data_IF_655013060646
#
_entry.id   IF_655013060646
#
_cell.length_a   1.000
_cell.length_b   1.000
_cell.length_c   1.000
_cell.angle_alpha   90.00
_cell.angle_beta   90.00
_cell.angle_gamma   90.00
#
_symmetry.space_group_name_H-M   'P 1'
#
loop_
_entity.id
_entity.type
_entity.pdbx_description
1 polymer ?
#
# COMPACT_ATOMS: atom_id res chain seq x y z
N UNK A 1 26.49 -0.60 -0.52
CA UNK A 1 25.75 -0.49 0.79
C UNK A 1 24.28 -0.75 0.27
N UNK A 2 23.38 -1.90 0.50
CA UNK A 2 22.23 -1.95 0.98
C UNK A 2 22.00 -1.43 2.31
N UNK A 3 20.91 -0.15 1.86
CA UNK A 3 20.33 0.49 2.68
C UNK A 3 19.57 -0.69 3.66
N UNK A 4 19.94 -1.32 4.77
CA UNK A 4 18.77 -1.76 5.26
C UNK A 4 16.95 -1.22 5.79
N UNK A 5 16.00 -1.57 5.57
CA UNK A 5 14.81 -1.21 5.99
C UNK A 5 14.70 -0.94 7.43
N UNK A 6 14.67 0.18 8.12
CA UNK A 6 14.71 0.64 9.80
C UNK A 6 12.93 0.41 9.72
N UNK A 7 12.83 -0.39 10.96
CA UNK A 7 11.44 -1.06 11.28
C UNK A 7 11.14 0.07 11.77
N UNK A 8 12.08 0.68 13.13
CA UNK A 8 11.28 1.25 13.75
C UNK A 8 11.44 2.63 13.12
N UNK A 9 11.55 3.40 12.07
CA UNK A 9 11.72 3.95 11.54
C UNK A 9 9.97 4.16 10.58
N UNK A 10 9.94 3.26 10.14
CA UNK A 10 8.65 2.98 9.68
C UNK A 10 7.20 2.77 10.19
N UNK A 11 7.23 2.14 11.57
CA UNK A 11 6.28 2.57 12.80
C UNK A 11 6.01 4.02 12.99
N UNK A 12 6.98 4.63 13.23
CA UNK A 12 6.81 5.95 13.62
C UNK A 12 6.75 6.50 12.37
N UNK A 13 6.92 6.80 11.22
CA UNK A 13 6.50 7.20 10.55
C UNK A 13 4.78 6.83 10.07
N UNK A 14 4.75 5.89 10.12
CA UNK A 14 3.03 5.53 10.56
C UNK A 14 2.18 5.89 11.11
N UNK A 15 2.74 6.69 12.40
CA UNK A 15 1.96 6.61 13.54
C UNK A 15 2.17 8.09 12.86
N UNK A 16 2.98 8.80 12.63
CA UNK A 16 3.55 10.18 12.42
C UNK A 16 2.14 11.04 11.50
N UNK A 17 1.98 10.21 10.23
CA UNK A 17 0.84 10.10 9.13
C UNK A 17 -0.72 10.00 9.71
N UNK A 18 -0.54 9.20 10.77
CA UNK A 18 -1.79 8.67 11.48
C UNK A 18 -2.32 9.67 12.35
N UNK A 19 -1.27 10.79 12.88
CA UNK A 19 -1.82 11.85 13.84
C UNK A 19 -1.93 13.21 12.75
N UNK A 20 -1.44 13.26 12.03
CA UNK A 20 -1.11 14.50 11.01
C UNK A 20 -2.04 14.29 10.07
N UNK A 21 -2.49 13.19 9.66
CA UNK A 21 -3.70 12.97 8.78
C UNK A 21 -5.30 12.66 9.25
N UNK A 22 -5.16 12.82 10.42
CA UNK A 22 -6.19 11.97 11.34
C UNK A 22 -7.84 12.80 11.16
N UNK A 23 -7.33 14.34 10.84
CA UNK A 23 -8.72 14.79 10.04
C UNK A 23 -9.81 14.45 9.33
N UNK A 24 -9.06 13.82 7.91
CA UNK A 24 -8.93 13.54 6.61
C UNK A 24 -9.29 11.68 7.11
N UNK A 25 -8.59 10.88 7.40
CA UNK A 25 -8.26 9.55 7.86
C UNK A 25 -9.88 9.07 8.51
N UNK A 26 -9.69 9.64 9.92
CA UNK A 26 -11.32 9.50 10.89
C UNK A 26 -12.62 9.76 10.72
N UNK A 27 -12.68 10.91 9.48
CA UNK A 27 -13.91 10.94 9.27
C UNK A 27 -13.98 9.86 7.90
N UNK A 28 -13.51 9.73 7.00
CA UNK A 28 -13.58 8.74 5.73
C UNK A 28 -13.70 6.95 6.77
N UNK A 29 -13.09 7.07 7.36
CA UNK A 29 -12.86 5.30 8.34
C UNK A 29 -14.26 5.27 8.82
N UNK A 30 -15.15 6.32 9.53
CA UNK A 30 -16.23 6.53 10.14
C UNK A 30 -17.44 6.30 9.48
N UNK A 31 -17.28 7.05 7.88
CA UNK A 31 -18.33 6.70 7.19
C UNK A 31 -18.15 5.21 6.55
N UNK A 32 -17.25 4.71 6.35
CA UNK A 32 -17.18 3.52 5.95
C UNK A 32 -17.48 2.50 7.02
N UNK A 33 -16.97 2.52 8.33
CA UNK A 33 -16.90 1.07 9.27
C UNK A 33 -18.97 1.70 9.63
N UNK A 34 -19.29 2.95 10.17
CA UNK A 34 -20.25 2.65 10.12
C UNK A 34 -21.60 2.51 9.50
N UNK A 35 -21.13 2.34 7.99
CA UNK A 35 -21.93 2.08 6.90
C UNK A 35 -21.98 0.68 7.05
N UNK A 36 -20.70 -0.08 7.20
CA UNK A 36 -20.78 -1.30 7.10
C UNK A 36 -20.92 -1.82 8.33
N UNK A 37 -20.97 -1.28 9.72
CA UNK A 37 -21.53 -2.31 10.74
C UNK A 37 -23.16 -1.95 10.52
N UNK A 38 -23.66 -0.73 10.48
CA UNK A 38 -25.40 -0.97 10.25
C UNK A 38 -25.79 -2.05 8.96
N UNK A 39 -25.24 -2.35 8.09
CA UNK A 39 -25.65 -3.20 7.01
C UNK A 39 -25.14 -4.35 7.52
N UNK A 40 -24.02 -4.57 8.46
CA UNK A 40 -23.89 -6.19 8.81
C UNK A 40 -25.21 -6.19 10.27
N UNK A 41 -25.23 -5.32 10.62
CA UNK A 41 -26.03 -5.44 12.02
C UNK A 41 -27.71 -5.75 10.98
N UNK A 42 -28.01 -5.25 10.26
CA UNK A 42 -29.32 -5.37 9.61
C UNK A 42 -29.54 -6.95 8.76
N UNK A 43 -27.90 -7.71 8.32
CA UNK A 43 -28.43 -8.65 7.32
C UNK A 43 -27.85 -9.59 8.41
N UNK A 44 -27.37 -9.76 9.33
CA UNK A 44 -27.09 -10.24 9.94
C UNK A 44 -28.17 -11.90 10.60
N UNK A 45 -29.05 -10.62 11.16
CA UNK A 45 -30.72 -11.33 11.01
C UNK A 45 -31.35 -12.06 10.15
N UNK A 46 -30.92 -11.68 8.68
CA UNK A 46 -31.30 -12.02 8.23
C UNK A 46 -30.99 -13.68 6.94
N UNK A 47 -31.73 -13.80 6.04
CA UNK A 47 -31.08 -15.37 5.29
C UNK A 47 -29.38 -14.56 5.17
N UNK A 48 -29.42 -16.04 4.74
CA UNK A 48 -27.17 -16.35 4.14
C UNK A 48 -26.93 -15.90 3.13
N UNK A 49 -28.43 -15.13 2.08
CA UNK A 49 -27.65 -14.68 0.75
C UNK A 49 -27.93 -13.03 1.48
N UNK A 50 -29.09 -12.48 1.93
CA UNK A 50 -28.28 -11.27 2.58
C UNK A 50 -27.17 -11.06 3.18
N UNK A 51 -26.50 -11.81 4.25
CA UNK A 51 -25.43 -12.14 4.43
C UNK A 51 -24.18 -12.39 3.76
N UNK A 52 -24.25 -12.48 2.71
CA UNK A 52 -23.55 -12.99 1.47
C UNK A 52 -23.32 -11.43 1.06
N UNK A 53 -24.43 -10.79 0.31
CA UNK A 53 -24.56 -9.35 0.01
C UNK A 53 -24.49 -8.75 0.92
N UNK A 54 -23.85 -8.49 2.59
CA UNK A 54 -23.16 -7.56 3.42
C UNK A 54 -21.80 -7.83 3.46
N UNK A 55 -21.26 -9.28 3.06
CA UNK A 55 -20.27 -9.52 2.61
C UNK A 55 -19.50 -9.18 1.71
N UNK A 56 -20.09 -8.69 0.65
CA UNK A 56 -19.74 -7.78 -0.29
C UNK A 56 -19.53 -6.17 -0.47
N UNK A 57 -20.25 -5.83 0.09
CA UNK A 57 -20.76 -4.66 0.45
C UNK A 57 -19.61 -4.38 1.29
N UNK A 58 -19.24 -4.80 2.35
CA UNK A 58 -18.53 -4.59 3.34
C UNK A 58 -16.92 -5.03 2.50
N UNK A 59 -16.88 -5.69 1.88
CA UNK A 59 -15.46 -6.19 1.01
C UNK A 59 -15.19 -4.99 0.24
N UNK A 60 -15.74 -4.04 -0.71
CA UNK A 60 -15.66 -3.34 -1.54
C UNK A 60 -15.35 -1.71 -1.10
N UNK A 61 -16.01 -1.81 0.40
CA UNK A 61 -16.36 -0.63 0.98
C UNK A 61 -14.85 -0.50 1.75
N UNK A 62 -14.39 -1.49 2.52
CA UNK A 62 -12.77 -1.75 2.86
C UNK A 62 -11.88 -1.65 2.44
N UNK A 63 -12.20 -2.11 0.87
CA UNK A 63 -11.22 -1.82 -0.71
C UNK A 63 -10.67 -0.60 -0.86
N UNK A 64 -12.00 0.06 -1.24
CA UNK A 64 -11.89 1.70 -1.38
C UNK A 64 -11.45 2.40 -0.41
N UNK A 65 -11.58 2.26 1.03
CA UNK A 65 -11.02 2.96 1.90
C UNK A 65 -9.55 2.58 1.94
N UNK A 66 -8.90 1.71 1.45
CA UNK A 66 -7.61 0.96 0.96
C UNK A 66 -6.93 1.78 0.43
N UNK A 67 -7.41 2.03 -0.49
CA UNK A 67 -6.98 2.46 -2.12
C UNK A 67 -7.14 4.28 -1.79
N UNK A 68 -8.32 4.76 -1.26
CA UNK A 68 -8.09 6.19 -0.81
C UNK A 68 -6.95 6.88 0.07
N UNK A 69 -6.51 5.51 1.43
CA UNK A 69 -5.37 5.58 2.59
C UNK A 69 -4.34 5.88 1.46
N UNK A 70 -3.62 4.56 0.70
CA UNK A 70 -2.82 4.40 -0.31
C UNK A 70 -2.68 5.88 -1.15
N UNK A 71 -3.57 6.24 -1.92
CA UNK A 71 -3.38 7.77 -2.53
C UNK A 71 -2.94 9.05 -1.80
N UNK A 72 -3.66 8.87 -0.13
CA UNK A 72 -3.38 10.06 0.78
C UNK A 72 -1.98 10.23 1.30
N UNK A 73 -1.58 8.78 0.85
CA UNK A 73 0.30 8.86 1.70
C UNK A 73 1.12 8.56 0.03
N UNK A 74 0.63 8.74 -1.17
CA UNK A 74 1.24 9.18 -1.99
C UNK A 74 1.14 10.89 -2.05
N UNK A 75 0.21 11.40 -1.58
CA UNK A 75 0.30 13.08 -1.87
C UNK A 75 0.67 13.63 -0.85
N UNK A 76 0.95 12.95 0.42
CA UNK A 76 2.04 13.44 1.45
C UNK A 76 3.35 13.49 1.18
N UNK A 77 3.60 12.14 0.28
CA UNK A 77 4.82 11.74 -0.09
C UNK A 77 5.00 13.06 -1.28
N UNK A 78 4.43 13.01 -2.23
CA UNK A 78 4.10 14.71 -2.74
C UNK A 78 4.50 15.75 -2.56
N UNK A 79 4.66 15.72 -1.12
CA UNK A 79 3.76 16.87 -0.37
C UNK A 79 2.73 18.04 -0.53
N UNK A 80 1.94 17.26 -1.29
CA UNK A 80 0.79 17.57 -1.02
C UNK A 80 -0.13 17.17 0.02
N UNK A 81 -0.71 17.94 0.67
CA UNK A 81 -1.19 17.95 1.64
C UNK A 81 -2.99 18.42 1.60
N UNK A 82 -3.62 18.69 0.62
CA UNK A 82 -4.77 19.29 0.44
C UNK A 82 -6.03 18.77 -0.41
N UNK A 83 -5.58 17.47 -0.96
CA UNK A 83 -6.45 16.42 -1.25
C UNK A 83 -7.39 15.82 -0.46
N UNK A 84 -9.13 16.75 -0.79
CA UNK A 84 -10.30 16.13 -0.50
C UNK A 84 -10.59 14.44 -0.32
N UNK A 85 -11.50 14.28 0.85
CA UNK A 85 -11.55 12.79 0.79
C UNK A 85 -12.24 12.23 -0.45
N UNK A 86 -13.16 12.87 -1.00
CA UNK A 86 -13.91 12.72 -2.27
C UNK A 86 -12.93 12.90 -3.42
N UNK A 87 -11.82 13.38 -3.82
CA UNK A 87 -11.09 13.42 -4.84
C UNK A 87 -10.04 11.80 -4.88
N UNK A 88 -9.69 11.77 -3.54
CA UNK A 88 -8.60 10.50 -3.45
C UNK A 88 -9.72 8.96 -3.08
N UNK A 89 -11.03 8.89 -3.43
CA UNK A 89 -11.68 7.99 -3.57
C UNK A 89 -12.37 7.79 -4.88
N UNK A 90 -12.27 8.97 -5.68
CA UNK A 90 -12.09 9.15 -7.47
C UNK A 90 -11.03 8.73 -7.95
N UNK A 91 -9.69 8.86 -6.88
CA UNK A 91 -8.40 8.10 -7.71
C UNK A 91 -8.43 6.87 -7.61
N UNK A 92 -8.56 6.15 -6.52
CA UNK A 92 -8.73 4.69 -6.41
C UNK A 92 -9.94 4.13 -6.89
N UNK A 93 -10.89 4.72 -7.55
CA UNK A 93 -12.52 3.49 -8.14
C UNK A 93 -11.80 3.14 -9.50
N UNK A 94 -10.80 3.80 -10.27
CA UNK A 94 -10.39 2.99 -11.26
C UNK A 94 -9.69 1.80 -10.99
N UNK A 95 -9.23 1.23 -9.90
CA UNK A 95 -8.43 0.02 -9.76
C UNK A 95 -9.34 -0.89 -8.67
N UNK A 96 -10.20 -0.38 -8.44
CA UNK A 96 -11.13 -1.00 -7.04
C UNK A 96 -11.69 -2.86 -7.67
N UNK A 97 -11.53 -2.74 -8.97
CA UNK A 97 -11.53 -4.20 -8.99
C UNK A 97 -10.50 -4.76 -8.85
N UNK A 98 -9.40 -4.63 -9.53
CA UNK A 98 -8.26 -5.41 -10.07
C UNK A 98 -7.49 -4.93 -8.18
N UNK A 99 -8.18 -4.30 -7.00
CA UNK A 99 -7.44 -4.62 -5.98
C UNK A 99 -8.58 -5.24 -4.78
N UNK A 100 -9.66 -5.22 -5.18
CA UNK A 100 -10.41 -6.64 -4.71
C UNK A 100 -9.97 -8.16 -5.05
N UNK A 101 -9.49 -8.05 -6.85
CA UNK A 101 -9.05 -9.43 -7.01
C UNK A 101 -7.81 -9.97 -6.37
N UNK A 102 -6.86 -8.73 -6.03
CA UNK A 102 -5.52 -9.06 -5.59
C UNK A 102 -5.70 -9.59 -3.86
N UNK A 103 -6.90 -8.80 -3.18
CA UNK A 103 -7.17 -8.91 -1.77
C UNK A 103 -7.41 -10.47 -2.05
N UNK A 104 -8.66 -10.75 -2.91
CA UNK A 104 -8.89 -12.09 -2.76
C UNK A 104 -8.00 -13.39 -3.13
N UNK A 105 -7.05 -13.23 -3.75
CA UNK A 105 -6.12 -14.25 -4.56
C UNK A 105 -5.20 -13.87 -2.95
N UNK A 106 -4.84 -13.23 -2.60
CA UNK A 106 -3.68 -12.87 -1.19
C UNK A 106 -4.61 -13.33 -0.34
N UNK A 107 -5.53 -13.59 -0.04
CA UNK A 107 -6.56 -14.16 1.25
C UNK A 107 -6.70 -15.59 1.02
N UNK A 108 -7.11 -15.89 -0.47
CA UNK A 108 -7.05 -17.39 -0.66
C UNK A 108 -5.52 -18.02 -0.25
N UNK A 109 -4.81 -17.58 -0.88
CA UNK A 109 -2.98 -17.84 -1.02
C UNK A 109 -2.60 -17.79 0.47
N UNK A 110 -2.71 -16.61 1.55
CA UNK A 110 -2.58 -17.40 2.79
C UNK A 110 -3.19 -18.00 3.64
N UNK A 111 -4.20 -17.87 3.48
CA UNK A 111 -5.41 -19.45 3.93
C UNK A 111 -4.64 -20.96 3.78
N UNK A 112 -4.57 -20.99 2.32
CA UNK A 112 -3.91 -22.24 1.88
C UNK A 112 -2.45 -22.28 2.55
N UNK A 113 -1.59 -21.32 2.88
CA UNK A 113 0.01 -21.03 3.62
C UNK A 113 -0.55 -21.50 4.98
N UNK A 114 -1.43 -21.28 5.61
CA UNK A 114 -1.82 -21.60 7.13
C UNK A 114 -2.19 -22.68 7.12
N UNK A 115 -3.36 -23.54 6.24
CA UNK A 115 -3.96 -24.67 6.07
C UNK A 115 -2.26 -25.91 6.43
N UNK A 116 -1.40 -25.29 5.28
CA UNK A 116 -0.41 -26.18 5.12
C UNK A 116 0.44 -26.48 6.18
N UNK A 117 1.03 -25.32 6.82
CA UNK A 117 1.78 -24.68 7.97
C UNK A 117 1.72 -23.03 8.19
N UNK A 118 1.89 -22.81 9.32
CA UNK A 118 1.92 -22.02 9.82
C UNK A 118 3.03 -20.77 9.49
N UNK A 119 4.10 -21.85 9.11
CA UNK A 119 5.04 -20.63 8.32
C UNK A 119 5.07 -20.00 7.15
N UNK A 120 4.69 -21.06 6.00
CA UNK A 120 4.19 -20.11 4.26
C UNK A 120 2.78 -19.65 4.92
N UNK A 121 2.11 -19.43 5.67
CA UNK A 121 1.49 -18.00 5.39
C UNK A 121 1.87 -16.90 6.25
N UNK A 122 2.66 -17.09 7.38
CA UNK A 122 3.69 -15.82 7.55
C UNK A 122 4.42 -15.24 6.34
N UNK A 123 4.84 -16.11 5.84
CA UNK A 123 5.78 -15.96 4.66
C UNK A 123 4.71 -14.82 3.47
N UNK A 124 3.88 -15.63 3.30
CA UNK A 124 2.68 -14.95 2.44
C UNK A 124 2.27 -13.80 2.72
N UNK A 125 1.87 -13.32 3.98
CA UNK A 125 1.58 -12.35 4.61
C UNK A 125 2.61 -10.98 4.39
N UNK A 126 3.91 -11.60 4.44
CA UNK A 126 4.98 -10.58 4.52
C UNK A 126 5.38 -10.14 3.01
N UNK A 127 5.24 -11.28 2.31
CA UNK A 127 5.37 -10.88 0.89
C UNK A 127 4.55 -10.34 -0.12
N UNK A 128 3.29 -10.17 0.44
CA UNK A 128 1.99 -9.47 -0.09
C UNK A 128 1.53 -8.41 0.09
N UNK A 129 2.15 -8.07 1.49
CA UNK A 129 2.05 -6.88 2.34
C UNK A 129 1.52 -5.30 1.80
N UNK A 130 2.43 -5.40 1.22
CA UNK A 130 2.53 -4.00 -0.24
C UNK A 130 1.93 -4.35 -1.59
N UNK A 131 1.02 -5.51 -1.84
CA UNK A 131 0.45 -5.72 -2.74
C UNK A 131 -0.85 -4.71 -3.43
N UNK A 132 -1.70 -4.12 -2.15
CA UNK A 132 -2.46 -3.08 -2.20
C UNK A 132 -2.09 -1.76 -2.91
N UNK A 133 -0.92 -1.19 -2.38
CA UNK A 133 -0.23 -0.05 -2.90
C UNK A 133 0.52 -0.15 -4.51
N UNK A 134 1.03 -1.40 -4.75
CA UNK A 134 1.21 -1.76 -5.81
C UNK A 134 0.24 -1.65 -7.16
N UNK A 135 -0.93 -1.95 -6.66
CA UNK A 135 -1.91 -2.10 -7.59
C UNK A 135 -2.73 -0.37 -7.67
N UNK A 136 -2.31 0.02 -6.37
CA UNK A 136 -3.27 1.76 -6.69
C UNK A 136 -1.95 2.84 -7.51
N UNK A 137 -0.90 2.23 -7.52
CA UNK A 137 0.37 3.37 -7.79
C UNK A 137 0.53 2.56 -8.89
N UNK A 138 0.79 1.26 -9.69
CA UNK A 138 1.45 0.81 -10.15
C UNK A 138 0.53 0.34 -11.49
N UNK A 139 -0.79 0.05 -10.96
CA UNK A 139 -1.45 -0.77 -11.69
C UNK A 139 -1.20 -1.54 -12.87
N UNK A 140 -0.65 -3.06 -12.27
CA UNK A 140 -0.10 -3.64 -13.18
C UNK A 140 -0.75 -4.88 -13.51
N UNK A 141 -1.84 -5.45 -13.10
CA UNK A 141 -2.44 -6.40 -13.20
C UNK A 141 -2.28 -7.42 -11.85
N UNK A 142 -3.13 -8.05 -11.39
CA UNK A 142 -3.21 -8.30 -10.40
C UNK A 142 -2.27 -9.48 -10.16
N UNK A 143 -1.76 -11.06 -11.17
CA UNK A 143 -0.64 -11.02 -10.25
C UNK A 143 0.43 -10.44 -10.82
N UNK A 144 0.41 -9.41 -11.31
CA UNK A 144 1.89 -8.91 -11.67
C UNK A 144 2.37 -8.33 -10.53
N UNK A 145 1.21 -7.32 -9.78
CA UNK A 145 1.31 -7.12 -8.11
C UNK A 145 1.87 -7.94 -7.34
N UNK A 146 1.34 -8.85 -7.44
CA UNK A 146 1.64 -9.97 -6.53
C UNK A 146 3.20 -10.60 -6.36
N UNK A 147 3.51 -10.12 -7.93
CA UNK A 147 4.83 -11.01 -8.05
C UNK A 147 6.24 -9.60 -7.86
N UNK A 148 5.15 -8.34 -8.06
CA UNK A 148 5.85 -6.84 -7.79
C UNK A 148 6.31 -7.06 -6.41
N UNK A 149 5.23 -7.25 -5.50
CA UNK A 149 4.83 -6.81 -3.78
C UNK A 149 6.14 -7.94 -3.45
N UNK A 150 6.45 -9.05 -3.97
CA UNK A 150 7.27 -10.11 -3.20
C UNK A 150 9.11 -9.38 -4.44
N UNK A 151 9.33 -8.99 -5.12
CA UNK A 151 10.02 -8.43 -5.52
C UNK A 151 10.69 -6.96 -4.47
N UNK A 152 9.78 -6.35 -4.58
CA UNK A 152 10.16 -5.47 -3.25
C UNK A 152 10.20 -5.68 -1.96
N UNK A 153 9.83 -6.75 -1.22
CA UNK A 153 9.64 -7.10 0.02
C UNK A 153 11.24 -8.20 0.07
N UNK A 154 11.97 -8.79 -1.22
CA UNK A 154 12.81 -9.30 -1.33
C UNK A 154 14.00 -8.71 -0.71
N UNK A 155 14.79 -9.54 -0.13
CA UNK A 155 15.79 -8.57 0.50
C UNK A 155 15.62 -7.87 1.91
N UNK A 156 14.55 -7.53 2.27
CA UNK A 156 13.74 -6.75 3.35
C UNK A 156 12.52 -7.35 4.00
N UNK A 157 12.83 -8.80 3.69
CA UNK A 157 11.61 -9.63 4.40
C UNK A 157 11.34 -9.64 6.04
N UNK A 158 12.66 -10.00 6.65
CA UNK A 158 12.67 -9.78 7.93
C UNK A 158 12.31 -8.34 8.26
N UNK A 159 12.52 -7.25 8.04
CA UNK A 159 12.12 -6.11 8.36
C UNK A 159 10.73 -5.81 8.39
N UNK A 160 10.22 -6.07 7.06
CA UNK A 160 8.80 -5.95 6.82
C UNK A 160 7.95 -6.97 7.82
N UNK A 161 8.38 -8.22 7.87
CA UNK A 161 7.69 -9.29 9.06
C UNK A 161 7.47 -8.46 10.26
N UNK A 162 9.24 -7.69 10.96
CA UNK A 162 8.83 -7.15 11.92
C UNK A 162 7.58 -5.90 12.11
N UNK A 163 7.86 -4.92 11.34
CA UNK A 163 6.78 -4.01 10.77
C UNK A 163 5.29 -4.76 10.98
N UNK A 164 4.76 -5.49 10.40
CA UNK A 164 3.70 -5.94 10.00
C UNK A 164 3.47 -6.84 11.62
N UNK A 165 4.02 -7.75 12.14
CA UNK A 165 4.04 -8.61 13.35
C UNK A 165 3.89 -7.61 14.17
N UNK A 166 4.60 -6.73 14.75
CA UNK A 166 4.32 -5.53 15.80
C UNK A 166 2.71 -4.87 15.50
N UNK A 167 2.37 -4.24 14.03
CA UNK A 167 1.62 -3.69 14.01
C UNK A 167 -0.03 -4.49 14.44
N UNK A 168 -0.09 -5.82 13.65
CA UNK A 168 -0.92 -6.75 14.06
C UNK A 168 -1.02 -7.25 15.54
N UNK A 169 -0.29 -7.24 16.06
CA UNK A 169 -0.02 -7.60 17.66
C UNK A 169 -0.60 -6.34 18.40
N UNK A 170 -0.05 -4.98 18.08
CA UNK A 170 -0.83 -3.83 18.52
C UNK A 170 -2.08 -3.85 18.49
N UNK A 171 -2.83 -3.90 17.01
CA UNK A 171 -4.24 -4.14 17.12
C UNK A 171 -5.01 -4.83 17.31
N UNK A 172 -4.78 -6.45 17.14
CA UNK A 172 -5.08 -7.85 18.04
C UNK A 172 -5.14 -7.62 19.61
N UNK A 173 -3.85 -7.13 20.51
CA UNK A 173 -4.10 -7.00 21.97
C UNK A 173 -5.30 -5.56 22.28
N UNK A 174 -5.36 -4.24 21.31
CA UNK A 174 -6.21 -3.41 21.55
C UNK A 174 -7.40 -3.54 20.88
N UNK A 175 -8.26 -4.59 20.39
CA UNK A 175 -9.34 -5.45 19.64
C UNK A 175 -9.90 -6.57 21.02
N UNK A 176 -8.74 -7.04 21.40
CA UNK A 176 -9.30 -7.94 22.38
C UNK A 176 -9.97 -7.79 23.79
N UNK A 177 -9.18 -6.51 24.16
CA UNK A 177 -9.44 -5.76 24.95
C UNK A 177 -10.76 -5.19 25.64
N UNK A 178 -10.69 -4.80 24.19
CA UNK A 178 -11.99 -3.73 23.67
C UNK A 178 -13.31 -4.74 23.73
N UNK A 179 -12.61 -6.37 22.74
CA UNK A 179 -13.79 -6.70 22.70
C UNK A 179 -14.53 -7.76 23.73
N UNK A 180 -13.26 -8.31 24.79
CA UNK A 180 -13.66 -8.07 26.20
C UNK A 180 -14.83 -7.52 26.80
N UNK A 181 -14.45 -5.94 27.12
CA UNK A 181 -15.11 -5.52 27.27
C UNK A 181 -16.45 -5.08 27.10
N UNK A 182 -16.38 -5.37 25.39
CA UNK A 182 -18.10 -4.73 24.80
C UNK A 182 -19.20 -5.97 24.92
N UNK A 183 -18.25 -7.38 24.96
CA UNK A 183 -19.01 -9.03 25.18
C UNK A 183 -19.74 -8.53 26.81
N UNK A 184 -19.15 -8.27 27.78
CA UNK A 184 -19.78 -7.59 29.15
C UNK A 184 -20.90 -6.44 28.84
N UNK A 185 -21.03 -5.88 28.32
CA UNK A 185 -21.89 -4.71 28.44
C UNK A 185 -23.11 -5.06 27.50
N UNK A 186 -23.67 -6.28 26.72
CA UNK A 186 -24.49 -6.58 25.90
C UNK A 186 -24.44 -6.41 24.15
N UNK A 187 -25.16 -6.48 23.63
CA UNK A 187 -24.78 -6.82 22.09
C UNK A 187 -25.12 -5.75 21.31
N UNK A 188 -26.12 -4.50 21.98
CA UNK A 188 -25.82 -3.51 20.96
C UNK A 188 -24.75 -2.81 21.42
N UNK A 189 -24.09 -2.69 22.42
CA UNK A 189 -22.75 -1.61 22.62
C UNK A 189 -21.78 -2.54 22.03
N UNK A 190 -21.81 -3.85 21.97
CA UNK A 190 -20.71 -4.66 21.29
C UNK A 190 -20.76 -4.43 19.95
N UNK A 191 -21.31 -3.83 19.21
CA UNK A 191 -21.35 -3.26 17.91
C UNK A 191 -21.26 -2.36 18.00
N UNK A 192 -21.74 -1.05 18.82
CA UNK A 192 -20.49 0.31 18.91
C UNK A 192 -19.28 0.12 18.41
N UNK A 193 -18.88 -0.13 19.97
CA UNK A 193 -17.30 -0.67 20.19
C UNK A 193 -16.67 -1.43 19.20
N UNK A 194 -16.88 -2.49 18.32
CA UNK A 194 -16.38 -2.57 16.65
C UNK A 194 -16.68 -1.84 15.96
N UNK A 195 -17.49 -0.97 15.78
CA UNK A 195 -17.11 0.12 14.85
C UNK A 195 -16.32 1.37 15.00
N UNK A 196 -16.18 1.65 16.48
CA UNK A 196 -15.30 2.22 16.57
C UNK A 196 -13.66 1.65 16.91
N UNK A 197 -13.62 0.82 17.27
CA UNK A 197 -12.06 -0.06 16.86
C UNK A 197 -12.05 0.18 15.59
N UNK A 198 -12.76 -0.24 14.78
CA UNK A 198 -12.48 -0.32 13.21
C UNK A 198 -12.01 0.66 12.60
N UNK A 199 -12.54 1.82 12.59
CA UNK A 199 -12.04 3.53 12.56
C UNK A 199 -11.40 3.66 12.99
N UNK A 200 -10.79 3.10 14.27
CA UNK A 200 -9.21 3.81 15.04
C UNK A 200 -8.01 2.59 14.41
N UNK A 201 -8.67 1.28 13.88
CA UNK A 201 -7.34 0.62 13.43
C UNK A 201 -7.21 0.34 12.34
N UNK A 202 -8.14 0.81 11.57
CA UNK A 202 -8.02 0.33 9.56
C UNK A 202 -7.42 0.95 9.21
N UNK A 203 -7.16 2.20 9.56
CA UNK A 203 -6.12 3.52 8.95
C UNK A 203 -4.58 2.95 8.82
N UNK A 204 -4.62 2.34 10.46
CA UNK A 204 -2.76 1.76 10.56
C UNK A 204 -2.64 0.90 10.02
N UNK A 205 -3.30 0.11 9.72
CA UNK A 205 -2.66 -0.93 8.24
C UNK A 205 -2.82 -0.75 7.11
N UNK A 206 -3.64 0.31 6.55
CA UNK A 206 -3.39 0.59 4.98
C UNK A 206 -2.34 1.59 5.09
N UNK A 207 -1.78 2.37 6.39
CA UNK A 207 -0.61 3.27 6.26
C UNK A 207 0.56 2.15 6.33
N UNK A 208 0.37 1.32 7.43
CA UNK A 208 1.53 0.44 7.15
C UNK A 208 2.14 0.27 5.97
N UNK A 209 1.40 -0.89 5.11
CA UNK A 209 1.35 -1.35 4.04
C UNK A 209 1.91 0.12 2.84
N UNK A 210 1.40 0.93 2.59
CA UNK A 210 1.66 2.71 2.03
C UNK A 210 3.24 3.06 2.22
N UNK A 211 3.50 3.02 3.45
CA UNK A 211 4.39 3.53 3.98
C UNK A 211 5.93 2.27 3.91
N UNK A 212 5.37 1.22 3.83
CA UNK A 212 6.13 -0.16 3.84
C UNK A 212 6.68 -0.09 1.81
N UNK A 213 5.72 0.31 0.90
CA UNK A 213 5.77 0.48 -0.25
C UNK A 213 6.78 1.57 -0.51
N UNK A 214 7.04 3.04 -0.06
CA UNK A 214 7.14 3.68 -0.29
C UNK A 214 9.08 4.03 0.15
N UNK A 215 8.89 3.18 1.51
CA UNK A 215 10.66 2.69 1.84
C UNK A 215 11.00 1.34 0.83
N UNK A 216 10.20 0.56 0.57
CA UNK A 216 10.99 -0.62 -0.50
C UNK A 216 11.37 -0.26 -1.80
N UNK A 217 10.50 0.65 -2.06
CA UNK A 217 10.81 0.99 -3.28
C UNK A 217 11.79 1.91 -3.40
N UNK A 218 12.44 3.12 -2.54
CA UNK A 218 13.05 3.94 -2.18
C UNK A 218 14.90 3.11 -1.97
N UNK A 219 14.69 2.05 -1.04
CA UNK A 219 15.48 1.13 -0.71
C UNK A 219 15.92 0.25 -2.04
N UNK A 220 15.02 -0.24 -2.99
CA UNK A 220 15.26 -0.76 -4.18
C UNK A 220 16.20 -0.14 -5.26
N UNK A 221 15.83 1.56 -5.60
CA UNK A 221 16.00 2.45 -6.36
C UNK A 221 17.85 2.76 -5.72
N UNK A 222 17.83 2.86 -4.66
CA UNK A 222 19.34 3.14 -4.04
C UNK A 222 20.00 1.87 -4.07
N UNK A 223 19.87 0.59 -4.35
CA UNK A 223 20.65 -0.54 -4.52
C UNK A 223 20.66 -0.87 -6.21
N UNK A 224 19.53 -0.52 -6.97
CA UNK A 224 20.04 -0.71 -8.45
C UNK A 224 20.34 0.51 -8.66
N UNK A 225 21.72 0.65 -9.08
CA UNK A 225 22.21 2.09 -10.02
C UNK A 225 21.89 1.76 -11.36
N UNK A 226 20.38 2.36 -11.55
CA UNK A 226 20.21 2.92 -13.00
C UNK A 226 20.88 3.48 -13.37
N UNK A 227 21.74 2.90 -14.71
CA UNK A 227 22.61 4.06 -15.44
C UNK A 227 21.64 5.14 -15.75
N UNK A 228 21.66 5.97 -15.52
CA UNK A 228 21.61 7.50 -15.73
C UNK A 228 21.10 7.60 -17.61
N UNK A 229 20.11 7.16 -17.99
CA UNK A 229 19.89 7.13 -19.27
C UNK A 229 20.05 8.45 -19.90
N UNK A 230 20.97 9.22 -19.10
CA UNK A 230 21.22 11.18 -20.01
C UNK A 230 22.40 10.89 -19.38
N UNK A 231 23.60 10.07 -19.54
CA UNK A 231 25.17 10.08 -20.11
C UNK A 231 24.56 9.88 -21.76
N UNK A 232 24.65 11.04 -22.29
CA UNK A 232 25.10 10.61 -23.97
C UNK A 232 26.48 11.05 -23.89
N UNK A 233 27.05 10.37 -24.74
CA UNK A 233 28.72 10.12 -25.23
C UNK A 233 28.51 11.54 -25.65
N UNK A 234 29.34 12.32 -24.95
CA UNK A 234 29.89 13.92 -25.09
C UNK A 234 30.14 13.73 -27.21
N UNK A 235 29.06 14.24 -28.06
CA UNK A 235 29.91 14.51 -28.99
C UNK A 235 31.18 15.18 -29.20
N UNK A 236 32.37 14.15 -29.03
CA UNK A 236 33.80 14.88 -29.42
C UNK A 236 33.90 15.97 -30.44
N UNK A 237 33.74 16.95 -30.55
CA UNK A 237 33.60 18.27 -31.25
C UNK A 237 35.16 18.14 -31.65
N UNK A 238 36.13 16.91 -31.39
CA UNK A 238 37.36 17.87 -31.75
C UNK A 238 37.60 17.02 -32.99
N UNK A 239 36.43 16.55 -33.84
CA UNK A 239 37.03 15.76 -35.28
C UNK A 239 36.44 16.42 -35.79
N UNK A 240 35.57 17.68 -35.87
CA UNK A 240 34.96 18.37 -37.23
C UNK A 240 36.35 19.35 -37.66
N UNK A 241 37.50 19.83 -37.20
CA UNK A 241 38.57 20.78 -37.49
C UNK A 241 39.68 20.15 -38.15
N UNK A 242 39.80 18.90 -38.51
CA UNK A 242 40.73 18.11 -39.28
C UNK A 242 40.20 17.81 -40.59
N UNK A 243 38.96 18.28 -40.77
CA UNK A 243 38.84 17.53 -42.36
C UNK A 243 38.63 18.87 -43.44
N UNK A 244 38.88 20.20 -42.69
CA UNK A 244 38.37 21.09 -43.56
C UNK A 244 40.18 21.71 -43.93
N UNK A 245 41.21 21.40 -44.05
CA UNK A 245 42.65 21.78 -43.73
C UNK A 245 43.41 20.63 -44.55
N UNK A 246 42.67 20.29 -46.25
CA UNK A 246 43.86 19.69 -46.98
C UNK A 246 42.64 19.70 -48.43
N UNK A 247 42.80 20.96 -48.83
CA UNK A 247 43.09 20.95 -49.98
C UNK A 247 42.91 22.69 -50.60
N UNK A 248 44.26 23.04 -51.18
CA UNK A 248 44.38 24.48 -51.45
C UNK A 248 45.84 24.10 -51.99
N UNK A 249 45.94 23.71 -53.33
CA UNK A 249 47.04 23.49 -53.91
C UNK A 249 47.33 24.29 -54.99
N UNK A 250 48.61 24.93 -55.20
CA UNK A 250 48.38 26.23 -56.10
C UNK A 250 48.40 25.87 -57.69
N UNK A 251 47.73 26.70 -58.26
CA UNK A 251 48.15 27.13 -59.60
C UNK A 251 48.82 28.24 -59.80
N UNK A 252 49.62 28.27 -60.82
CA UNK A 252 50.51 29.20 -61.11
C UNK A 252 50.43 29.92 -62.22
N UNK A 253 50.77 30.66 -62.44
CA UNK A 253 51.08 31.39 -63.82
C UNK A 253 50.59 31.38 -64.95
N UNK A 254 49.81 32.67 -66.03
CA UNK A 254 50.61 33.18 -66.69
C UNK A 254 50.09 34.41 -67.35
#
# INVERSE_FOLDING_TARGET
>A
VQRKLDAGAVIRRVFEIYVDQASVLMPAAAVVFVFTGIISALLLTASAALALVALIISLVATTLFTGMVVELVSDVQDGRRDASPGQLLRAATPVIGQLILVGIVAAIGIVIGFVLIIIPGLILITVWSVAAPVVVLENPGVFAALRRSRELVRGNGWQVFAVIAVLYIMVGVISLLIEGIAESAGSGVGIVVRVIVGVLTAPLSALAASVLYFELRGASAASGGVPDAKSEPGSDSSDASRAFGADAGPTGSA
#
